data_IF_994514646820
#
_entry.id   IF_994514646820
#
_cell.length_a   1.000
_cell.length_b   1.000
_cell.length_c   1.000
_cell.angle_alpha   90.00
_cell.angle_beta   90.00
_cell.angle_gamma   90.00
#
_symmetry.space_group_name_H-M   'P 1'
#
loop_
_entity.id
_entity.type
_entity.pdbx_description
1 polymer ?
#
# COMPACT_ATOMS: atom_id res chain seq x y z
N UNK A 1 -2.83 -13.61 5.62
CA UNK A 1 -1.73 -14.93 4.87
C UNK A 1 -2.70 -15.17 4.01
N UNK A 2 -3.72 -16.16 4.98
CA UNK A 2 -4.80 -16.91 3.69
C UNK A 2 -5.29 -16.19 3.05
N UNK A 3 -5.87 -15.09 3.08
CA UNK A 3 -6.84 -14.30 1.96
C UNK A 3 -5.99 -13.92 0.84
N UNK A 4 -4.75 -13.42 0.61
CA UNK A 4 -3.84 -13.41 -0.33
C UNK A 4 -3.53 -15.08 -0.84
N UNK A 5 -3.93 -16.11 -0.05
CA UNK A 5 -3.31 -17.16 -0.59
C UNK A 5 -4.47 -17.89 -1.15
N UNK A 6 -5.97 -17.10 -1.31
CA UNK A 6 -6.57 -17.54 -1.81
C UNK A 6 -7.00 -16.87 -3.22
N UNK A 7 -6.46 -15.81 -3.10
CA UNK A 7 -6.70 -15.17 -4.50
C UNK A 7 -5.36 -15.00 -5.69
N UNK A 8 -4.38 -15.23 -4.55
CA UNK A 8 -2.96 -15.11 -5.83
C UNK A 8 -2.53 -16.88 -5.36
N UNK A 9 -2.67 -17.34 -6.84
CA UNK A 9 -2.19 -18.46 -6.67
C UNK A 9 -1.12 -18.84 -7.18
N UNK A 10 -0.27 -19.67 -7.27
CA UNK A 10 0.96 -19.71 -7.93
C UNK A 10 2.29 -19.51 -7.58
N UNK A 11 3.14 -19.87 -7.91
CA UNK A 11 4.65 -19.95 -7.65
C UNK A 11 5.50 -18.44 -8.32
N UNK A 12 6.44 -18.33 -7.46
CA UNK A 12 7.67 -17.41 -8.06
C UNK A 12 9.25 -18.08 -7.94
N UNK A 13 9.56 -17.95 -8.46
CA UNK A 13 11.01 -18.28 -8.27
C UNK A 13 12.15 -16.98 -7.80
N UNK A 14 12.39 -17.01 -6.68
CA UNK A 14 13.36 -16.55 -5.80
C UNK A 14 14.41 -16.26 -6.19
N UNK A 15 15.39 -14.55 -5.73
CA UNK A 15 16.69 -14.53 -6.74
C UNK A 15 17.35 -15.62 -6.16
N UNK A 16 17.18 -16.46 -5.66
CA UNK A 16 18.41 -17.63 -4.93
C UNK A 16 17.66 -19.27 -5.46
N UNK A 17 16.48 -19.17 -6.61
CA UNK A 17 15.96 -20.21 -7.14
C UNK A 17 15.56 -21.06 -6.81
N UNK A 18 15.10 -20.75 -5.54
CA UNK A 18 13.95 -21.46 -4.22
C UNK A 18 12.99 -21.03 -4.99
N UNK A 19 11.67 -21.67 -5.14
CA UNK A 19 10.25 -21.59 -5.64
C UNK A 19 9.67 -20.70 -3.89
N UNK A 20 8.67 -20.01 -4.22
CA UNK A 20 7.97 -19.65 -3.02
C UNK A 20 6.41 -19.01 -3.58
N UNK A 21 5.73 -19.33 -2.68
CA UNK A 21 4.33 -19.04 -2.84
C UNK A 21 3.88 -17.59 -3.31
N UNK A 22 3.33 -17.38 -4.60
CA UNK A 22 3.23 -15.75 -4.83
C UNK A 22 2.59 -15.07 -3.73
N UNK A 23 1.66 -15.64 -3.14
CA UNK A 23 1.25 -14.94 -2.03
C UNK A 23 2.05 -13.83 -1.10
N UNK A 24 3.17 -15.68 -0.66
CA UNK A 24 3.93 -15.00 0.46
C UNK A 24 4.89 -13.78 -0.69
N UNK A 25 5.46 -13.75 -1.53
CA UNK A 25 6.19 -12.96 -2.36
C UNK A 25 6.10 -11.88 -2.27
N UNK A 26 4.21 -11.40 -2.28
CA UNK A 26 3.64 -10.22 -2.13
C UNK A 26 3.43 -9.61 -1.20
N UNK A 27 3.55 -10.31 0.19
CA UNK A 27 3.78 -10.05 1.17
C UNK A 27 4.74 -9.36 1.75
N UNK A 28 6.15 -9.79 1.34
CA UNK A 28 7.52 -9.49 1.65
C UNK A 28 7.70 -8.57 0.69
N UNK A 29 7.96 -8.50 -0.23
CA UNK A 29 8.45 -7.31 -1.21
C UNK A 29 7.10 -6.36 -1.36
N UNK A 30 5.99 -6.60 -1.26
CA UNK A 30 4.88 -5.31 -1.58
C UNK A 30 5.25 -4.28 -2.62
N UNK A 31 5.00 -4.69 -4.18
CA UNK A 31 5.56 -4.20 -5.50
C UNK A 31 4.85 -2.70 -5.20
N UNK A 32 5.08 -1.80 -5.83
CA UNK A 32 4.30 -0.57 -5.83
C UNK A 32 3.12 -1.01 -6.81
N UNK A 33 3.41 -1.22 -7.93
CA UNK A 33 2.43 -1.71 -8.88
C UNK A 33 1.77 -3.04 -8.43
N UNK A 34 1.59 -3.59 -7.74
CA UNK A 34 0.85 -4.56 -7.10
C UNK A 34 -0.26 -3.55 -5.60
N UNK A 35 0.41 -2.70 -4.67
CA UNK A 35 -0.20 -2.96 -3.93
C UNK A 35 -1.48 -2.17 -3.94
N UNK A 36 -1.70 -1.69 -5.06
CA UNK A 36 -3.70 -1.25 -4.98
C UNK A 36 -4.43 -2.52 -5.15
N UNK A 37 -4.19 -3.07 -5.86
CA UNK A 37 -4.37 -4.92 -6.20
C UNK A 37 -4.83 -5.46 -4.64
N UNK A 38 -3.72 -5.79 -4.04
CA UNK A 38 -3.37 -6.20 -2.77
C UNK A 38 -4.47 -5.51 -1.78
N UNK A 39 -4.76 -4.29 -1.73
CA UNK A 39 -5.19 -3.38 -0.59
C UNK A 39 -6.73 -3.61 -0.75
N UNK A 40 -7.50 -3.52 -2.60
CA UNK A 40 -8.50 -3.92 -2.56
C UNK A 40 -9.04 -5.54 -2.30
N UNK A 41 -8.24 -6.87 -2.28
CA UNK A 41 -8.10 -7.42 -1.54
C UNK A 41 -8.71 -7.82 -0.55
N UNK A 42 -7.44 -6.70 0.27
CA UNK A 42 -7.79 -6.30 1.90
C UNK A 42 -8.83 -5.34 2.06
N UNK A 43 -9.50 -5.41 1.42
CA UNK A 43 -10.72 -4.37 2.02
C UNK A 43 -11.75 -4.95 2.81
N UNK A 44 -11.82 -6.23 2.50
CA UNK A 44 -13.08 -7.05 3.32
C UNK A 44 -12.80 -7.74 4.78
N UNK A 45 -11.59 -7.43 5.06
CA UNK A 45 -10.66 -7.25 6.23
C UNK A 45 -10.37 -6.11 7.09
N UNK A 46 -10.11 -5.50 6.45
CA UNK A 46 -9.58 -4.04 7.03
C UNK A 46 -10.45 -3.05 6.61
N UNK A 47 -11.13 -3.31 5.96
CA UNK A 47 -12.36 -1.80 5.64
C UNK A 47 -11.43 -1.22 4.64
N UNK A 48 -12.67 -0.10 4.46
CA UNK A 48 -11.94 1.41 3.26
C UNK A 48 -10.52 1.79 3.64
N UNK A 49 -9.98 1.92 4.78
CA UNK A 49 -9.27 2.87 5.23
C UNK A 49 -7.76 1.77 4.56
N UNK A 50 -7.39 0.50 4.48
CA UNK A 50 -6.30 0.28 3.97
C UNK A 50 -6.19 0.44 2.44
N UNK A 51 -7.50 0.95 1.56
CA UNK A 51 -7.24 1.01 0.30
C UNK A 51 -7.34 2.77 0.23
N UNK A 52 -8.20 3.26 0.62
CA UNK A 52 -7.52 5.17 0.83
C UNK A 52 -6.48 4.95 1.29
N UNK A 53 -5.20 4.64 2.38
CA UNK A 53 -4.39 5.03 2.33
C UNK A 53 -3.37 4.31 1.55
N UNK A 54 -3.33 3.41 0.84
CA UNK A 54 -2.99 2.57 -0.44
C UNK A 54 -2.89 3.74 -1.88
N UNK A 55 -4.11 4.55 -1.89
CA UNK A 55 -4.27 5.15 -2.47
C UNK A 55 -3.86 6.56 -2.83
N UNK A 56 -3.40 6.90 -1.26
CA UNK A 56 -2.81 8.38 -0.99
C UNK A 56 -0.98 8.16 -0.79
N UNK A 57 -0.63 6.81 -0.85
CA UNK A 57 0.84 6.39 -0.95
C UNK A 57 1.31 6.46 -1.93
N UNK A 58 0.48 5.56 -2.96
CA UNK A 58 0.62 5.48 -4.67
C UNK A 58 0.67 7.10 -5.30
N UNK A 59 -0.04 8.00 -4.79
CA UNK A 59 -0.43 9.51 -4.74
C UNK A 59 1.28 9.95 -5.12
N UNK A 60 1.47 9.79 -3.73
CA UNK A 60 2.82 10.27 -3.46
C UNK A 60 4.23 10.02 -4.12
N UNK A 61 3.82 8.56 -3.96
CA UNK A 61 4.79 7.89 -4.92
C UNK A 61 5.46 8.13 -6.25
N UNK A 62 4.02 8.80 -6.82
CA UNK A 62 3.82 9.49 -8.55
C UNK A 62 4.62 10.49 -8.27
N UNK A 63 4.57 11.46 -7.01
CA UNK A 63 5.67 12.96 -7.15
C UNK A 63 7.23 12.48 -7.34
N UNK A 64 7.82 11.49 -6.96
CA UNK A 64 8.90 11.51 -7.13
C UNK A 64 9.17 11.28 -8.50
N UNK A 65 8.74 10.74 -9.65
CA UNK A 65 8.54 10.43 -10.69
C UNK A 65 8.46 11.69 -11.59
N UNK A 66 6.83 12.15 -11.42
CA UNK A 66 6.55 13.41 -12.27
C UNK A 66 6.75 14.68 -11.67
N UNK A 67 7.34 14.53 -10.40
CA UNK A 67 7.32 16.07 -9.82
C UNK A 67 6.04 16.71 -9.68
N UNK A 68 6.20 18.28 -9.23
CA UNK A 68 5.07 18.83 -9.33
C UNK A 68 5.05 19.58 -10.34
N UNK A 69 3.29 19.57 -10.89
CA UNK A 69 2.70 19.84 -11.92
C UNK A 69 1.79 21.00 -11.91
N UNK A 70 2.09 22.05 -11.96
CA UNK A 70 0.85 23.33 -11.74
C UNK A 70 0.13 23.20 -12.94
N UNK A 71 0.00 22.10 -14.12
CA UNK A 71 -1.07 22.33 -15.15
C UNK A 71 -2.06 20.83 -14.52
N UNK A 72 -1.64 19.69 -13.66
CA UNK A 72 -2.11 19.20 -13.02
C UNK A 72 -2.54 17.66 -13.86
N UNK A 73 -1.58 17.38 -15.33
CA UNK A 73 -2.00 16.67 -15.95
C UNK A 73 -1.15 15.09 -15.75
N UNK A 74 -0.06 15.62 -15.82
CA UNK A 74 1.24 14.70 -15.11
C UNK A 74 1.16 14.55 -13.72
N UNK A 75 0.63 14.89 -13.01
CA UNK A 75 0.89 14.68 -11.33
C UNK A 75 -0.30 15.93 -10.95
N UNK A 76 -0.55 15.39 -9.82
CA UNK A 76 -2.33 15.82 -8.68
C UNK A 76 -1.65 16.71 -8.30
N UNK A 77 -0.05 16.78 -7.70
CA UNK A 77 0.30 17.90 -6.91
C UNK A 77 1.14 19.05 -7.19
N UNK A 78 0.62 20.13 -7.25
CA UNK A 78 0.72 21.54 -7.87
C UNK A 78 1.75 22.31 -6.64
N UNK A 79 2.13 21.88 -5.65
CA UNK A 79 3.15 22.34 -4.55
C UNK A 79 3.39 21.58 -3.72
N UNK A 80 4.68 21.88 -2.96
CA UNK A 80 5.37 21.48 -2.13
C UNK A 80 4.14 21.36 -1.26
N UNK A 81 3.55 22.23 -0.39
CA UNK A 81 2.40 22.50 0.54
C UNK A 81 1.64 21.02 0.63
N UNK A 82 1.16 20.59 -0.50
CA UNK A 82 -0.25 19.71 -0.67
C UNK A 82 0.88 18.90 -0.77
N UNK A 83 2.14 18.21 -1.05
CA UNK A 83 2.62 16.93 -0.75
C UNK A 83 3.04 16.79 0.86
N UNK A 84 3.35 17.82 1.55
CA UNK A 84 3.77 17.82 3.14
C UNK A 84 2.42 17.49 3.96
N UNK A 85 1.15 18.10 3.13
CA UNK A 85 0.16 17.52 4.29
C UNK A 85 -0.57 16.26 4.19
N UNK A 86 -0.50 15.86 2.32
CA UNK A 86 -0.65 14.20 2.47
C UNK A 86 0.13 13.46 2.65
N UNK A 87 1.61 13.88 3.10
CA UNK A 87 2.48 12.73 4.06
C UNK A 87 2.17 12.99 5.40
N UNK A 88 2.10 13.97 5.81
CA UNK A 88 1.52 14.30 7.52
C UNK A 88 -0.16 13.19 7.30
N UNK A 89 -0.67 13.74 6.77
CA UNK A 89 -1.56 12.87 6.96
C UNK A 89 -1.73 11.48 6.64
N UNK A 90 -1.29 10.54 5.75
CA UNK A 90 -0.65 9.42 5.31
C UNK A 90 0.31 8.99 6.70
N UNK A 91 1.04 9.44 7.23
CA UNK A 91 1.50 9.02 8.53
C UNK A 91 0.80 9.22 9.90
N UNK A 92 0.38 9.92 9.92
CA UNK A 92 -1.11 9.96 10.81
C UNK A 92 -1.91 8.77 10.73
N UNK A 93 -2.71 8.47 9.92
CA UNK A 93 -3.31 7.62 9.52
C UNK A 93 -3.18 6.24 9.55
N UNK A 94 -1.78 5.58 8.89
CA UNK A 94 -1.27 4.51 8.95
C UNK A 94 -0.96 3.93 10.36
N UNK A 95 -0.09 5.31 11.15
CA UNK A 95 0.22 5.04 12.74
C UNK A 95 -1.12 4.37 13.35
N UNK A 96 -2.18 5.57 13.42
CA UNK A 96 -3.90 4.98 14.13
C UNK A 96 -4.10 3.62 13.62
N UNK A 97 -3.96 3.33 12.17
CA UNK A 97 -4.94 1.77 11.99
C UNK A 97 -3.99 1.03 12.08
N UNK A 98 -2.24 0.97 12.42
CA UNK A 98 -1.62 -0.29 12.44
C UNK A 98 -1.49 0.06 14.62
N UNK A 99 -1.81 0.95 15.46
CA UNK A 99 -2.07 1.10 16.60
C UNK A 99 -3.63 -0.20 16.94
N UNK A 100 -4.90 0.79 16.25
CA UNK A 100 -6.00 -0.81 16.05
C UNK A 100 -5.93 -1.65 15.72
N UNK A 101 -5.18 -1.78 14.57
CA UNK A 101 -4.49 -3.67 14.23
C UNK A 101 -3.97 -4.62 15.43
N UNK A 102 -2.89 -3.77 16.10
CA UNK A 102 -2.45 -3.87 17.39
C UNK A 102 -3.20 -4.57 18.52
N UNK A 103 -4.23 -3.85 18.77
CA UNK A 103 -5.11 -3.82 20.03
C UNK A 103 -6.09 -5.06 19.65
N UNK A 104 -6.52 -5.55 18.02
CA UNK A 104 -7.16 -5.85 17.55
C UNK A 104 -6.52 -7.81 17.68
N UNK A 105 -5.24 -8.06 17.54
CA UNK A 105 -4.34 -8.93 17.20
C UNK A 105 -3.81 -9.25 18.43
N UNK A 106 -3.42 -8.61 19.36
CA UNK A 106 -3.05 -8.58 21.23
C UNK A 106 -4.32 -8.16 21.70
N UNK A 107 -5.37 -8.62 21.75
CA UNK A 107 -6.75 -8.28 22.80
C UNK A 107 -6.31 -8.97 23.96
N UNK A 108 -5.77 -8.06 25.00
CA UNK A 108 -5.63 -8.26 26.90
C UNK A 108 -6.33 -8.90 27.40
#
# INVERSE_FOLDING_TARGET
>A
RDELLRKYRGKVASREGAEVELADWLIALMPTGRMWEVARALRQIYGDVVVLLTALALNLHEVQYNGLDESGILSKYSTLQQVEEDIKELTQRTTEFAETLKQRLNPK
#
